data_IF_661403696668
#
_entry.id   IF_661403696668
#
_cell.length_a   1.000
_cell.length_b   1.000
_cell.length_c   1.000
_cell.angle_alpha   90.00
_cell.angle_beta   90.00
_cell.angle_gamma   90.00
#
_symmetry.space_group_name_H-M   'P 1'
#
loop_
_entity.id
_entity.type
_entity.pdbx_description
1 polymer ?
#
# COMPACT_ATOMS: atom_id res chain seq x y z
N UNK A 1 -18.14 60.11 1.72
CA UNK A 1 -16.57 59.44 1.38
C UNK A 1 -16.20 58.51 2.73
N UNK A 2 -16.68 57.20 2.31
CA UNK A 2 -16.46 56.37 3.04
C UNK A 2 -14.85 55.87 2.73
N UNK A 3 -14.15 56.11 4.00
CA UNK A 3 -12.67 55.63 4.34
C UNK A 3 -12.75 54.20 4.42
N UNK A 4 -11.80 53.86 3.74
CA UNK A 4 -11.83 51.97 2.94
C UNK A 4 -10.13 52.16 3.81
N UNK A 5 -10.56 51.72 5.35
CA UNK A 5 -9.50 51.45 6.59
C UNK A 5 -8.72 49.70 5.79
N UNK A 6 -7.09 50.74 6.06
CA UNK A 6 -6.37 49.74 5.38
C UNK A 6 -5.77 48.28 5.84
N UNK A 7 -6.77 47.75 7.29
CA UNK A 7 -6.59 46.18 7.84
C UNK A 7 -7.70 45.99 7.26
N UNK A 8 -8.84 46.18 6.51
CA UNK A 8 -10.02 45.33 5.83
C UNK A 8 -9.48 44.86 4.30
N UNK A 9 -8.33 45.33 3.90
CA UNK A 9 -7.36 45.03 2.48
C UNK A 9 -6.50 44.01 2.98
N UNK A 10 -5.96 43.74 3.99
CA UNK A 10 -5.24 43.07 4.13
C UNK A 10 -5.55 41.60 4.80
N UNK A 11 -6.78 41.40 4.96
CA UNK A 11 -7.69 40.34 5.66
C UNK A 11 -8.00 39.67 3.83
N UNK A 12 -8.19 40.58 2.98
CA UNK A 12 -8.68 39.52 1.70
C UNK A 12 -7.63 38.82 0.59
N UNK A 13 -6.17 39.76 1.65
CA UNK A 13 -4.94 39.29 0.81
C UNK A 13 -4.77 37.60 1.46
N UNK A 14 -5.02 37.40 2.76
CA UNK A 14 -4.59 36.18 3.31
C UNK A 14 -5.76 34.91 2.58
N UNK A 15 -7.05 35.25 2.26
CA UNK A 15 -7.56 34.08 1.94
C UNK A 15 -7.71 33.94 0.62
N UNK A 16 -7.46 34.81 -0.50
CA UNK A 16 -6.66 34.20 -1.52
C UNK A 16 -5.60 33.18 -1.72
N UNK A 17 -4.40 33.45 -1.06
CA UNK A 17 -3.11 32.72 -0.51
C UNK A 17 -3.36 30.90 -0.77
N UNK A 18 -4.93 30.54 0.12
CA UNK A 18 -5.16 29.38 0.32
C UNK A 18 -5.66 28.38 -0.32
N UNK A 19 -5.67 29.07 -1.62
CA UNK A 19 -6.57 28.24 -2.78
C UNK A 19 -5.52 27.88 -3.70
N UNK A 20 -4.20 28.25 -4.02
CA UNK A 20 -3.36 27.91 -4.67
C UNK A 20 -2.65 26.77 -4.89
N UNK A 21 -2.80 25.69 -5.16
CA UNK A 21 -2.00 24.37 -5.50
C UNK A 21 -2.34 23.01 -4.30
N UNK A 22 -3.22 22.31 -5.24
CA UNK A 22 -3.01 20.96 -5.10
C UNK A 22 -1.44 20.67 -5.44
N UNK A 23 -0.85 20.52 -4.66
CA UNK A 23 0.62 20.02 -4.93
C UNK A 23 0.04 18.75 -5.47
N UNK A 24 0.65 18.74 -7.25
CA UNK A 24 1.10 17.83 -7.95
C UNK A 24 1.76 17.09 -7.46
N UNK A 25 1.67 16.58 -6.43
CA UNK A 25 2.25 15.35 -5.94
C UNK A 25 3.47 14.46 -7.20
N UNK A 26 4.79 14.85 -7.21
CA UNK A 26 5.45 14.47 -8.39
C UNK A 26 4.94 13.00 -9.22
N UNK A 27 4.42 13.20 -9.98
CA UNK A 27 4.02 11.85 -10.81
C UNK A 27 5.54 11.18 -11.48
N UNK A 28 5.86 10.38 -10.77
CA UNK A 28 6.91 9.78 -11.51
C UNK A 28 6.82 9.28 -13.20
N UNK A 29 7.37 9.69 -13.58
CA UNK A 29 7.36 9.30 -15.11
C UNK A 29 7.17 8.28 -15.69
N UNK A 30 6.17 7.67 -15.56
CA UNK A 30 5.78 5.88 -15.84
C UNK A 30 6.45 5.88 -17.78
N UNK A 31 7.23 4.97 -17.90
CA UNK A 31 7.83 4.70 -18.93
C UNK A 31 7.27 3.35 -19.42
N UNK A 32 6.57 2.24 -18.36
CA UNK A 32 5.67 1.39 -19.31
C UNK A 32 4.45 1.56 -18.46
N UNK A 33 3.39 1.10 -18.43
CA UNK A 33 1.83 1.10 -18.01
C UNK A 33 2.23 -0.35 -17.86
N UNK A 34 1.28 -0.53 -16.28
CA UNK A 34 1.17 -2.16 -15.65
C UNK A 34 0.72 -2.97 -16.66
N UNK A 35 1.25 -3.91 -16.82
CA UNK A 35 1.25 -5.12 -17.64
C UNK A 35 0.87 -6.30 -16.87
N UNK A 36 0.00 -7.23 -17.32
CA UNK A 36 -0.14 -8.70 -16.38
C UNK A 36 1.43 -9.33 -16.38
N UNK A 37 1.61 -9.84 -15.15
CA UNK A 37 3.12 -10.72 -14.93
C UNK A 37 2.74 -11.74 -14.08
N UNK A 38 3.40 -13.01 -14.49
CA UNK A 38 3.46 -14.49 -13.99
C UNK A 38 3.16 -14.27 -12.37
N UNK A 39 2.43 -14.76 -11.40
CA UNK A 39 2.14 -14.59 -10.07
C UNK A 39 3.49 -15.32 -9.65
N UNK A 40 4.44 -16.65 -10.67
CA UNK A 40 5.09 -17.54 -10.01
C UNK A 40 6.08 -16.90 -10.40
N UNK A 41 6.35 -15.18 -10.91
CA UNK A 41 7.60 -14.87 -11.16
C UNK A 41 8.23 -13.71 -9.78
N UNK A 42 9.61 -14.09 -9.87
CA UNK A 42 10.59 -14.16 -8.98
C UNK A 42 10.44 -12.53 -8.17
N UNK A 43 10.14 -11.88 -8.98
CA UNK A 43 9.81 -10.71 -8.20
C UNK A 43 8.65 -10.03 -7.87
N UNK A 44 7.82 -10.48 -8.51
CA UNK A 44 6.13 -10.38 -8.13
C UNK A 44 6.20 -11.70 -6.47
N UNK A 45 6.76 -12.44 -6.36
CA UNK A 45 6.41 -13.31 -5.00
C UNK A 45 7.71 -12.32 -3.54
N UNK A 46 8.64 -11.83 -4.61
CA UNK A 46 9.54 -11.22 -3.45
C UNK A 46 8.89 -9.57 -3.18
N UNK A 47 8.20 -8.73 -4.04
CA UNK A 47 7.31 -7.44 -3.81
C UNK A 47 6.37 -7.98 -2.64
N UNK A 48 5.51 -9.45 -3.11
CA UNK A 48 4.51 -10.11 -2.30
C UNK A 48 4.97 -10.31 -0.60
N UNK A 49 5.77 -10.88 -0.53
CA UNK A 49 6.85 -11.27 0.53
C UNK A 49 7.26 -10.09 1.66
N UNK A 50 7.56 -8.70 0.74
CA UNK A 50 7.79 -7.72 1.43
C UNK A 50 6.14 -7.21 2.14
N UNK A 51 5.57 -7.16 0.88
CA UNK A 51 4.07 -6.85 1.21
C UNK A 51 3.41 -7.11 2.65
N UNK A 52 3.49 -8.65 2.89
CA UNK A 52 2.69 -9.21 3.92
C UNK A 52 3.51 -8.65 4.99
N UNK A 53 5.31 -8.90 4.88
CA UNK A 53 5.89 -8.46 6.06
C UNK A 53 5.51 -7.33 6.68
N UNK A 54 4.98 -6.16 5.99
CA UNK A 54 5.12 -4.98 6.42
C UNK A 54 3.30 -4.61 7.03
N UNK A 55 2.58 -5.28 6.28
CA UNK A 55 1.87 -5.95 6.38
C UNK A 55 1.23 -6.29 7.67
N UNK A 56 1.62 -7.65 8.13
CA UNK A 56 1.80 -7.99 9.05
C UNK A 56 2.35 -7.47 10.53
N UNK A 57 3.37 -6.49 10.37
CA UNK A 57 4.15 -5.63 11.10
C UNK A 57 2.96 -4.72 11.54
N UNK A 58 2.82 -4.32 10.90
CA UNK A 58 1.42 -2.74 11.01
C UNK A 58 0.16 -3.15 11.58
N UNK A 59 -0.22 -4.23 11.37
CA UNK A 59 -1.77 -5.02 11.79
C UNK A 59 -1.89 -4.71 12.97
N UNK A 60 -2.75 -4.09 14.07
CA UNK A 60 -3.13 -4.46 15.08
C UNK A 60 -3.87 -5.80 15.56
N UNK A 61 -3.91 -6.59 14.69
CA UNK A 61 -4.46 -8.11 15.15
C UNK A 61 -3.22 -8.51 16.24
N UNK A 62 -3.65 -9.77 16.88
CA UNK A 62 -2.54 -10.65 17.68
C UNK A 62 -2.09 -11.53 17.11
N UNK A 63 -2.79 -11.94 15.85
CA UNK A 63 -2.42 -13.14 14.75
C UNK A 63 -1.88 -12.48 13.43
N UNK A 64 -0.90 -13.22 13.03
CA UNK A 64 -0.38 -13.01 11.47
C UNK A 64 -1.05 -13.64 10.73
N UNK A 65 -1.28 -13.01 9.59
CA UNK A 65 -2.06 -12.98 7.97
C UNK A 65 -1.30 -13.43 7.36
N UNK A 66 -1.78 -14.41 6.35
CA UNK A 66 -0.99 -15.32 4.86
C UNK A 66 -2.25 -15.11 3.89
N UNK A 67 -1.29 -15.24 2.80
CA UNK A 67 -1.78 -15.07 1.30
C UNK A 67 -2.41 -16.75 1.24
N UNK A 68 -3.82 -16.57 1.08
CA UNK A 68 -4.66 -17.37 0.86
C UNK A 68 -4.61 -17.55 -0.90
N UNK A 69 -4.41 -16.36 -1.63
CA UNK A 69 -4.64 -16.25 -2.90
C UNK A 69 -4.14 -15.13 -3.57
N UNK A 70 -3.45 -15.06 -4.90
CA UNK A 70 -3.10 -14.16 -5.85
C UNK A 70 -4.10 -14.17 -7.02
N UNK A 71 -4.73 -13.05 -7.06
CA UNK A 71 -5.79 -12.79 -7.81
C UNK A 71 -5.21 -11.70 -9.11
N UNK A 72 -4.63 -11.01 -8.87
CA UNK A 72 -3.74 -10.00 -9.88
C UNK A 72 -2.55 -10.12 -9.39
N UNK A 73 -1.48 -9.84 -10.74
CA UNK A 73 -0.08 -9.55 -10.57
C UNK A 73 0.25 -8.96 -11.97
N UNK A 74 0.64 -7.62 -11.86
CA UNK A 74 0.86 -6.57 -12.90
C UNK A 74 2.30 -5.82 -12.47
N UNK A 75 3.00 -5.39 -13.46
CA UNK A 75 4.03 -4.58 -13.40
C UNK A 75 4.11 -3.05 -14.23
N UNK A 76 4.67 -2.19 -13.51
CA UNK A 76 4.44 -0.90 -14.51
C UNK A 76 5.82 -0.43 -14.24
N UNK A 77 6.55 0.15 -15.20
CA UNK A 77 7.95 0.68 -15.00
C UNK A 77 7.95 2.50 -14.39
N UNK A 78 8.48 2.70 -13.77
CA UNK A 78 8.71 4.48 -13.33
C UNK A 78 9.86 4.66 -13.04
N UNK A 79 10.61 5.18 -12.05
CA UNK A 79 11.52 4.88 -11.83
C UNK A 79 11.72 3.94 -10.53
N UNK A 80 10.86 3.35 -10.79
CA UNK A 80 11.38 1.56 -9.96
C UNK A 80 10.68 0.64 -10.93
N UNK A 81 10.84 -0.57 -10.78
CA UNK A 81 9.70 -1.62 -11.00
C UNK A 81 8.96 -1.48 -9.72
N UNK A 82 7.22 -1.10 -10.60
CA UNK A 82 6.10 -1.07 -9.35
C UNK A 82 5.24 -2.36 -9.53
N UNK A 83 4.76 -3.05 -8.29
CA UNK A 83 4.20 -4.37 -8.82
C UNK A 83 2.81 -4.44 -8.06
N UNK A 84 1.85 -4.12 -9.06
CA UNK A 84 0.43 -3.80 -8.27
C UNK A 84 -0.03 -5.49 -7.85
N UNK A 85 -0.46 -6.06 -6.79
CA UNK A 85 -1.24 -7.26 -6.27
C UNK A 85 -2.40 -6.58 -5.36
N UNK A 86 -3.05 -7.96 -6.20
CA UNK A 86 -4.64 -7.80 -6.01
C UNK A 86 -4.31 -9.19 -4.71
N UNK A 87 -4.70 -9.34 -3.88
CA UNK A 87 -4.60 -10.70 -2.84
C UNK A 87 -5.62 -11.19 -2.07
N UNK A 88 -6.06 -12.21 -1.74
CA UNK A 88 -6.75 -13.02 -0.37
C UNK A 88 -5.68 -13.30 0.38
N UNK A 89 -5.90 -12.30 2.05
CA UNK A 89 -5.34 -12.93 2.81
C UNK A 89 -6.80 -13.42 3.76
N UNK A 90 -5.87 -13.95 4.83
CA UNK A 90 -6.60 -14.82 5.95
C UNK A 90 -5.47 -15.21 7.39
N UNK A 91 -6.42 -14.65 8.86
CA UNK A 91 -5.76 -14.57 9.50
C UNK A 91 -5.35 -15.87 9.67
N UNK A 92 -4.38 -16.39 10.38
CA UNK A 92 -3.35 -17.68 10.71
C UNK A 92 -3.92 -17.86 12.28
N UNK A 93 -3.32 -18.83 12.62
CA UNK A 93 -3.50 -19.32 14.56
C UNK A 93 -2.08 -18.49 14.92
N UNK A 94 -0.94 -18.43 14.32
CA UNK A 94 0.07 -17.74 14.71
C UNK A 94 -0.24 -16.84 15.21
N UNK A 95 0.58 -16.52 16.62
CA UNK A 95 0.42 -14.67 17.53
C UNK A 95 1.89 -14.64 16.76
N UNK A 96 1.36 -13.38 16.37
CA UNK A 96 2.67 -12.11 15.71
C UNK A 96 3.89 -12.21 17.35
N UNK A 97 3.42 -12.23 18.12
CA UNK A 97 4.50 -12.25 19.45
C UNK A 97 5.79 -13.35 18.96
N UNK A 98 4.79 -14.71 19.10
CA UNK A 98 5.72 -16.07 18.77
C UNK A 98 7.11 -16.12 17.35
N UNK A 99 6.82 -14.93 16.51
CA UNK A 99 7.60 -14.62 15.76
C UNK A 99 7.18 -15.09 14.06
N UNK A 100 8.27 -15.24 13.14
CA UNK A 100 8.06 -15.43 11.72
C UNK A 100 7.98 -16.77 11.72
N UNK A 101 6.72 -17.50 11.59
CA UNK A 101 6.89 -19.38 11.34
C UNK A 101 6.62 -19.06 10.08
N UNK A 102 7.14 -20.25 9.43
CA UNK A 102 6.63 -20.08 7.88
C UNK A 102 5.69 -21.35 7.91
N UNK A 103 5.17 -22.35 8.62
CA UNK A 103 4.53 -23.30 8.47
C UNK A 103 3.03 -22.99 9.65
N UNK A 104 2.61 -21.92 9.56
CA UNK A 104 1.72 -21.33 9.94
C UNK A 104 0.15 -21.74 8.97
N UNK A 105 -0.72 -22.61 10.03
CA UNK A 105 -2.01 -22.77 9.19
C UNK A 105 -2.90 -21.49 10.00
N UNK A 106 -3.66 -21.64 8.73
CA UNK A 106 -5.18 -20.30 8.13
C UNK A 106 -6.03 -20.71 9.63
N UNK A 107 -6.63 -19.94 10.30
CA UNK A 107 -7.97 -20.13 11.06
C UNK A 107 -8.68 -20.17 10.12
N UNK A 108 -9.89 -21.25 10.80
CA UNK A 108 -10.66 -21.42 10.43
C UNK A 108 -12.26 -21.47 11.14
N UNK A 109 -11.33 -21.24 12.73
CA UNK A 109 -12.79 -21.07 13.51
C UNK A 109 -13.55 -19.94 13.01
N UNK A 110 -15.03 -19.99 13.33
CA UNK A 110 -15.99 -19.04 12.54
C UNK A 110 -15.89 -17.90 13.38
N UNK A 111 -15.45 -18.14 14.19
CA UNK A 111 -15.73 -16.89 15.09
C UNK A 111 -13.69 -16.03 15.44
N UNK A 112 -13.13 -16.87 14.96
CA UNK A 112 -11.69 -16.44 14.83
C UNK A 112 -11.42 -16.31 13.79
N UNK A 113 -11.69 -16.36 12.10
CA UNK A 113 -11.33 -16.34 10.82
C UNK A 113 -11.64 -14.83 10.65
N UNK A 114 -10.62 -14.41 9.69
CA UNK A 114 -10.87 -12.73 9.53
C UNK A 114 -10.11 -13.34 7.97
N UNK A 115 -10.67 -12.89 6.88
CA UNK A 115 -10.42 -12.61 5.88
C UNK A 115 -9.93 -11.30 5.14
N UNK A 116 -9.59 -10.68 4.21
CA UNK A 116 -9.36 -9.52 3.41
C UNK A 116 -8.98 -9.62 2.41
N UNK A 117 -9.73 -8.98 1.47
CA UNK A 117 -9.20 -8.27 0.23
C UNK A 117 -8.00 -7.18 0.32
N UNK A 118 -7.25 -7.39 -0.18
CA UNK A 118 -5.93 -6.53 -0.44
C UNK A 118 -5.46 -5.92 -1.64
N UNK A 119 -5.18 -4.89 -1.95
CA UNK A 119 -4.44 -4.43 -2.81
C UNK A 119 -3.09 -3.59 -2.65
N UNK A 120 -2.00 -4.20 -2.94
CA UNK A 120 -0.57 -3.82 -2.91
C UNK A 120 -0.37 -3.42 -4.40
N UNK A 121 0.59 -2.05 -3.45
CA UNK A 121 1.65 -1.27 -4.92
C UNK A 121 3.10 -1.41 -4.10
N UNK A 122 3.90 -1.87 -4.65
CA UNK A 122 4.95 -2.26 -4.21
C UNK A 122 6.56 -2.06 -5.26
N UNK A 123 6.96 -0.79 -4.82
CA UNK A 123 8.21 -0.38 -5.85
C UNK A 123 9.29 -1.11 -5.46
N UNK A 124 9.60 -1.60 -6.65
CA UNK A 124 11.40 -2.55 -6.07
C UNK A 124 12.32 -1.35 -7.26
N UNK A 125 13.64 -1.34 -6.53
CA UNK A 125 15.12 -0.76 -7.08
C UNK A 125 15.68 -1.72 -6.95
N UNK A 126 15.69 -2.64 -7.74
CA UNK A 126 17.11 -3.74 -7.39
C UNK A 126 18.33 -3.33 -7.70
N UNK A 127 18.94 -2.15 -8.17
CA UNK A 127 20.00 -1.59 -8.22
C UNK A 127 20.51 -1.08 -6.79
N UNK A 128 19.54 -0.37 -5.65
CA UNK A 128 19.48 0.36 -4.51
C UNK A 128 19.48 -1.04 -3.47
N UNK A 129 18.57 -2.07 -3.84
CA UNK A 129 18.55 -2.86 -2.73
C UNK A 129 17.40 -2.54 -2.55
N UNK A 130 16.20 -1.85 -2.59
CA UNK A 130 15.29 -1.01 -1.98
C UNK A 130 14.10 -1.51 -2.63
N UNK A 131 13.06 -1.67 -1.39
CA UNK A 131 11.94 -1.84 -1.19
C UNK A 131 10.85 -0.87 -0.56
N UNK A 132 10.02 -0.74 -1.53
CA UNK A 132 8.82 0.63 -0.80
C UNK A 132 7.68 -0.32 -0.89
N UNK A 133 6.58 0.33 -0.11
CA UNK A 133 5.17 0.31 0.13
C UNK A 133 4.45 1.67 -0.82
N UNK A 134 4.41 1.58 -1.44
CA UNK A 134 3.68 2.81 -2.42
C UNK A 134 2.10 2.50 -1.97
N UNK A 135 1.18 1.51 -2.11
CA UNK A 135 -0.23 1.78 -1.63
C UNK A 135 -0.73 0.25 -0.90
N UNK A 136 -1.01 0.35 0.28
CA UNK A 136 -1.81 -0.43 1.38
C UNK A 136 -3.15 -0.42 1.21
N UNK A 137 -4.26 -1.12 0.78
CA UNK A 137 -5.66 -1.16 0.66
C UNK A 137 -5.97 -2.11 0.72
N UNK A 138 -6.71 -2.59 2.24
CA UNK A 138 -7.46 -3.67 2.61
C UNK A 138 -9.23 -3.88 2.81
N UNK A 139 -9.91 -4.69 2.25
CA UNK A 139 -11.22 -4.71 2.61
C UNK A 139 -11.77 -6.16 3.31
N UNK A 140 -12.82 -6.07 4.13
CA UNK A 140 -13.13 -7.30 4.88
C UNK A 140 -13.66 -8.37 3.82
N UNK A 141 -13.72 -9.45 3.75
CA UNK A 141 -13.95 -10.39 2.89
C UNK A 141 -15.51 -10.49 3.54
#
# INVERSE_FOLDING_TARGET
MARLRPGLLLLMAMVALASRGFQAWGSSKVVRKFQDVPESYVYVQHALWFAMKEYNKASKDEYTFKVLQILKSQEQVTDSLDYLLEVKIARTMCRKASGENENCLVQWDPQMQKMFHCTFIVASKPWNFELSMLKKECEPV
#
